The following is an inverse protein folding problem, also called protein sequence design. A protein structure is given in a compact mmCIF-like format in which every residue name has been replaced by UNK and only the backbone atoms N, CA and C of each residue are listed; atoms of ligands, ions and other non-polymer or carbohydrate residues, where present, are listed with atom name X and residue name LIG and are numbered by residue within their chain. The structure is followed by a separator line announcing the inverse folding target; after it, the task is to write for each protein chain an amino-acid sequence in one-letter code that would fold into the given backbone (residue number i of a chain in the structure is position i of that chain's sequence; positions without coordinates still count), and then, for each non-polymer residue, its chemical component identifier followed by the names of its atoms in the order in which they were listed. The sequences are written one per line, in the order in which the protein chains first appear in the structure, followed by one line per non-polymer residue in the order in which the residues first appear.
data_IF_052099958497
#
_entry.id   IF_052099958497
#
_cell.length_a   1.000
_cell.length_b   1.000
_cell.length_c   1.000
_cell.angle_alpha   90.00
_cell.angle_beta   90.00
_cell.angle_gamma   90.00
#
_symmetry.space_group_name_H-M   'P 1'
#
loop_
_entity.id
_entity.type
_entity.pdbx_description
1 polymer ?
#
# COMPACT_ATOMS: atom_id res chain seq x y z
N UNK A 1 16.22 4.28 -35.79
CA UNK A 1 16.46 5.75 -36.17
C UNK A 1 17.08 6.54 -34.99
N UNK A 2 18.52 6.81 -34.52
CA UNK A 2 19.22 7.30 -33.72
C UNK A 2 19.05 7.88 -32.23
N UNK A 3 19.06 6.37 -31.43
CA UNK A 3 18.81 6.67 -29.65
C UNK A 3 19.95 7.63 -29.72
N UNK A 4 19.79 9.25 -29.01
CA UNK A 4 20.50 9.92 -28.42
C UNK A 4 20.15 9.71 -26.85
N UNK A 5 21.22 9.31 -26.28
CA UNK A 5 21.43 9.17 -24.95
C UNK A 5 21.38 10.73 -24.18
N UNK A 6 20.18 11.69 -24.41
CA UNK A 6 20.42 12.38 -23.61
C UNK A 6 20.81 12.87 -22.09
N UNK A 7 21.63 12.60 -21.93
CA UNK A 7 21.80 13.15 -20.67
C UNK A 7 21.61 14.61 -20.22
N UNK A 8 20.17 14.89 -19.70
CA UNK A 8 20.40 15.98 -19.40
C UNK A 8 21.23 16.50 -17.84
N UNK A 9 21.52 17.55 -17.93
CA UNK A 9 22.12 17.89 -16.35
C UNK A 9 21.34 17.88 -15.26
N UNK A 10 19.81 17.00 -15.33
CA UNK A 10 18.95 17.39 -14.28
C UNK A 10 18.83 15.86 -14.02
N UNK A 11 19.73 14.86 -14.71
CA UNK A 11 19.65 13.30 -14.01
C UNK A 11 18.94 12.92 -14.54
N UNK A 12 17.84 13.16 -15.64
CA UNK A 12 17.05 12.61 -16.49
C UNK A 12 17.77 12.07 -17.57
N UNK A 13 17.63 10.59 -17.94
CA UNK A 13 17.88 9.78 -18.72
C UNK A 13 16.90 8.68 -19.52
N UNK A 14 16.61 9.14 -20.42
CA UNK A 14 15.69 8.70 -21.45
C UNK A 14 16.12 7.70 -22.45
N UNK A 15 15.54 6.38 -22.49
CA UNK A 15 16.21 5.26 -23.38
C UNK A 15 15.34 5.42 -24.28
N UNK A 16 14.23 5.23 -23.89
CA UNK A 16 13.02 4.84 -24.96
C UNK A 16 11.72 6.05 -25.20
N UNK A 17 11.02 6.58 -26.04
CA UNK A 17 10.01 7.31 -26.17
C UNK A 17 9.30 6.73 -27.10
N UNK A 18 7.80 6.75 -26.85
CA UNK A 18 7.20 7.07 -28.58
C UNK A 18 6.94 8.19 -28.71
N UNK A 19 6.84 9.00 -30.24
CA UNK A 19 6.17 9.80 -30.56
C UNK A 19 4.70 9.80 -30.44
N UNK A 20 3.78 10.56 -29.51
CA UNK A 20 2.68 10.58 -29.38
C UNK A 20 2.53 11.82 -29.90
N UNK A 21 0.75 12.03 -30.86
CA UNK A 21 0.00 12.90 -31.44
C UNK A 21 -0.51 13.86 -30.18
N UNK A 22 0.01 13.92 -29.20
CA UNK A 22 -0.66 14.46 -27.96
C UNK A 22 0.49 15.34 -27.57
N UNK A 23 -0.84 16.22 -26.28
CA UNK A 23 0.42 17.64 -26.52
C UNK A 23 0.05 17.98 -24.79
N UNK A 24 0.49 18.30 -23.59
CA UNK A 24 0.26 18.82 -22.53
C UNK A 24 0.14 19.97 -22.64
N UNK A 25 -0.95 20.58 -21.74
CA UNK A 25 -1.16 21.78 -21.31
C UNK A 25 -1.39 22.40 -20.17
N UNK A 26 -0.84 23.30 -19.62
CA UNK A 26 -0.50 23.69 -18.09
C UNK A 26 0.37 24.89 -17.65
N UNK A 27 0.69 25.15 -16.85
CA UNK A 27 1.86 26.04 -16.47
C UNK A 27 2.76 26.43 -16.90
N UNK A 28 3.95 26.46 -17.50
CA UNK A 28 5.15 26.10 -17.99
C UNK A 28 5.71 26.41 -16.59
N UNK A 29 5.80 27.11 -15.78
CA UNK A 29 6.21 27.34 -14.21
C UNK A 29 6.50 26.87 -14.20
N UNK A 30 5.36 25.74 -13.97
CA UNK A 30 5.36 24.46 -12.91
C UNK A 30 5.89 23.19 -13.57
N UNK A 31 6.81 23.38 -14.77
CA UNK A 31 7.82 22.35 -15.19
C UNK A 31 8.97 22.31 -14.21
N UNK A 32 9.05 21.49 -13.45
CA UNK A 32 10.19 20.99 -12.70
C UNK A 32 11.60 20.96 -13.91
N UNK A 33 13.02 21.40 -13.64
CA UNK A 33 13.76 21.05 -14.24
C UNK A 33 15.28 20.29 -13.21
N UNK A 34 14.89 20.67 -12.10
CA UNK A 34 16.22 20.57 -10.64
C UNK A 34 16.28 19.42 -10.35
N UNK A 35 17.19 18.55 -10.19
CA UNK A 35 17.10 17.37 -9.53
C UNK A 35 16.25 17.32 -8.62
N UNK A 36 16.42 18.34 -7.28
CA UNK A 36 15.70 18.06 -6.32
C UNK A 36 13.67 18.90 -6.53
N UNK A 37 13.70 19.07 -7.40
CA UNK A 37 12.02 19.35 -7.74
C UNK A 37 11.72 18.31 -8.31
N UNK A 38 12.60 17.82 -9.47
CA UNK A 38 11.90 16.59 -10.36
C UNK A 38 11.60 15.04 -9.03
N UNK A 39 12.54 15.25 -8.15
CA UNK A 39 12.40 14.13 -7.28
C UNK A 39 10.95 14.00 -6.07
N UNK A 40 10.93 15.54 -5.90
CA UNK A 40 9.77 16.07 -4.95
C UNK A 40 8.65 15.81 -6.39
N UNK A 41 8.41 16.08 -7.17
CA UNK A 41 7.47 15.42 -8.37
C UNK A 41 7.35 14.09 -8.29
N UNK A 42 8.28 13.00 -8.36
CA UNK A 42 8.20 12.00 -8.83
C UNK A 42 7.42 11.20 -7.29
N UNK A 43 7.98 11.99 -6.39
CA UNK A 43 7.42 11.59 -4.90
C UNK A 43 6.37 11.73 -4.64
N UNK A 44 5.31 12.70 -5.66
CA UNK A 44 4.19 13.13 -4.99
C UNK A 44 3.25 11.95 -5.61
N UNK A 45 3.01 10.95 -5.49
CA UNK A 45 2.60 9.67 -5.94
C UNK A 45 0.70 9.99 -6.03
N UNK A 46 0.22 10.93 -5.41
CA UNK A 46 -1.42 11.13 -5.86
C UNK A 46 -1.47 11.71 -6.80
N UNK A 47 -0.85 12.53 -7.55
CA UNK A 47 -1.20 13.03 -8.56
C UNK A 47 -0.70 12.68 -9.64
N UNK A 48 -1.10 13.15 -11.20
CA UNK A 48 -0.71 12.83 -12.51
C UNK A 48 0.67 12.94 -12.41
N UNK A 49 2.08 12.34 -13.33
CA UNK A 49 3.24 12.72 -13.66
C UNK A 49 3.43 13.36 -15.13
N UNK A 50 3.68 13.78 -15.88
CA UNK A 50 3.91 14.16 -17.03
C UNK A 50 5.46 14.60 -17.32
N UNK A 51 6.11 13.48 -17.99
CA UNK A 51 7.32 14.30 -18.45
C UNK A 51 7.18 15.25 -20.01
N UNK A 52 7.97 15.91 -19.95
CA UNK A 52 7.68 17.20 -21.02
C UNK A 52 8.90 17.80 -21.67
N UNK A 53 8.81 17.58 -22.80
CA UNK A 53 9.91 18.66 -23.56
C UNK A 53 9.47 19.75 -23.55
N UNK A 54 10.15 21.36 -23.41
CA UNK A 54 9.72 22.50 -24.10
C UNK A 54 11.23 22.95 -23.92
N UNK A 55 11.27 23.94 -25.26
CA UNK A 55 12.60 24.75 -25.96
C UNK A 55 13.99 23.93 -25.46
N UNK A 56 13.92 22.25 -26.01
CA UNK A 56 15.03 21.27 -26.29
C UNK A 56 15.22 20.88 -24.63
N UNK A 57 14.47 21.25 -23.48
CA UNK A 57 14.59 21.01 -22.02
C UNK A 57 13.64 19.64 -21.85
N UNK A 58 14.04 18.78 -21.46
CA UNK A 58 12.78 17.73 -20.32
C UNK A 58 13.25 18.16 -18.90
N UNK A 59 11.68 18.22 -18.53
CA UNK A 59 11.17 18.52 -17.26
C UNK A 59 10.18 17.82 -17.00
N UNK A 60 9.77 18.09 -15.27
CA UNK A 60 8.26 16.85 -15.36
C UNK A 60 7.60 17.96 -14.23
N UNK A 61 6.16 17.67 -14.45
CA UNK A 61 5.10 18.17 -13.69
C UNK A 61 4.26 17.37 -13.25
N UNK A 62 3.63 17.92 -11.59
CA UNK A 62 2.49 17.00 -11.91
C UNK A 62 0.82 18.16 -12.30
N UNK A 63 1.16 18.88 -12.99
CA UNK A 63 0.27 20.10 -12.97
C UNK A 63 -0.32 19.68 -14.85
N UNK A 64 -1.42 20.46 -14.88
CA UNK A 64 -1.65 20.36 -16.21
C UNK A 64 -2.39 19.29 -16.75
N UNK A 65 -3.16 18.73 -17.99
CA UNK A 65 -3.71 18.25 -18.59
C UNK A 65 -2.99 17.43 -20.24
N UNK A 66 -3.54 15.89 -20.48
CA UNK A 66 -3.07 15.80 -22.01
C UNK A 66 -4.48 16.31 -22.88
N UNK A 67 -4.07 17.25 -23.86
CA UNK A 67 -5.20 17.19 -25.18
C UNK A 67 -4.60 16.71 -26.38
N UNK A 68 -5.64 16.08 -27.02
CA UNK A 68 -4.99 15.81 -28.50
C UNK A 68 -5.31 17.00 -29.19
N UNK A 69 -4.32 17.08 -29.64
CA UNK A 69 -3.61 18.41 -30.47
C UNK A 69 -1.93 18.22 -30.83
N UNK A 70 -1.76 18.41 -32.41
CA UNK A 70 -0.39 18.48 -32.95
C UNK A 70 0.03 19.96 -32.77
N UNK A 71 -0.19 20.91 -31.96
CA UNK A 71 0.16 22.01 -32.14
C UNK A 71 0.35 22.30 -30.74
N UNK A 72 1.73 22.44 -29.94
CA UNK A 72 1.46 23.00 -29.00
C UNK A 72 3.53 23.24 -28.50
N UNK A 73 3.61 24.40 -27.69
CA UNK A 73 5.14 24.66 -27.29
C UNK A 73 5.96 23.46 -27.05
N UNK A 74 4.88 22.61 -25.92
CA UNK A 74 5.43 21.57 -24.69
C UNK A 74 4.96 20.33 -25.29
N UNK A 75 6.14 19.20 -25.91
CA UNK A 75 5.51 18.26 -26.09
C UNK A 75 5.34 16.61 -25.01
N UNK A 76 4.54 16.06 -24.98
CA UNK A 76 4.27 15.41 -23.73
C UNK A 76 5.52 13.87 -24.43
N UNK A 77 6.59 13.50 -23.39
CA UNK A 77 7.07 12.55 -23.36
C UNK A 77 6.73 10.84 -22.66
N UNK A 78 6.30 11.45 -21.47
CA UNK A 78 5.62 9.87 -20.84
C UNK A 78 4.30 10.34 -20.21
N UNK A 79 3.13 9.92 -19.95
CA UNK A 79 2.37 10.51 -18.51
C UNK A 79 2.49 9.08 -17.96
N UNK A 80 2.01 9.60 -16.35
CA UNK A 80 2.21 8.37 -15.24
C UNK A 80 0.43 8.95 -15.01
N UNK A 81 -0.92 8.50 -14.47
CA UNK A 81 -1.60 8.55 -13.82
C UNK A 81 -1.49 8.77 -12.30
N UNK A 82 -2.04 9.17 -11.41
CA UNK A 82 -1.88 8.96 -9.72
C UNK A 82 -1.68 7.81 -9.07
N UNK A 83 -0.88 7.22 -8.61
CA UNK A 83 -0.48 6.02 -8.17
C UNK A 83 -0.84 5.45 -6.69
N UNK A 84 -1.33 5.24 -6.19
CA UNK A 84 -2.36 5.37 -4.70
C UNK A 84 -1.45 3.75 -4.12
N UNK A 85 -1.62 3.60 -3.10
CA UNK A 85 -1.16 2.45 -2.32
C UNK A 85 -1.97 1.15 -2.36
N UNK A 86 -3.87 1.54 -2.61
CA UNK A 86 -4.51 0.68 -2.42
C UNK A 86 -4.75 0.29 -4.10
N UNK A 87 -4.04 0.54 -4.48
CA UNK A 87 -3.96 -0.34 -6.17
C UNK A 87 -2.65 -1.39 -6.10
N UNK A 88 -1.84 -1.28 -4.84
CA UNK A 88 -0.79 -2.61 -4.73
C UNK A 88 -1.28 -3.49 -4.10
N UNK A 89 -1.97 -5.15 -4.95
CA UNK A 89 -2.36 -6.15 -4.73
C UNK A 89 -4.20 -6.35 -5.20
N UNK A 90 -4.84 -6.66 -4.45
CA UNK A 90 -6.22 -7.63 -4.58
C UNK A 90 -6.96 -6.27 -3.97
N UNK A 91 -7.71 -5.92 -4.54
CA UNK A 91 -8.73 -5.12 -3.87
C UNK A 91 -9.63 -5.45 -3.02
N UNK A 92 -10.24 -6.61 -3.65
CA UNK A 92 -10.87 -7.71 -2.71
C UNK A 92 -10.51 -8.14 -1.40
N UNK A 93 -9.35 -8.10 -1.08
CA UNK A 93 -8.37 -7.82 0.30
C UNK A 93 -8.69 -6.69 0.68
N UNK A 94 -8.78 -5.62 0.51
CA UNK A 94 -9.20 -4.71 0.72
C UNK A 94 -10.63 -4.68 1.07
N UNK A 95 -11.41 -4.67 0.69
CA UNK A 95 -12.86 -4.63 0.60
C UNK A 95 -13.57 -5.53 1.66
N UNK A 96 -12.84 -7.12 2.06
CA UNK A 96 -13.68 -7.97 2.52
C UNK A 96 -12.57 -7.65 4.08
N UNK A 97 -11.27 -7.19 4.11
CA UNK A 97 -11.25 -7.10 5.32
C UNK A 97 -11.14 -5.50 5.90
N UNK A 98 -11.44 -4.58 5.28
CA UNK A 98 -12.31 -3.19 5.59
C UNK A 98 -11.01 -2.67 5.89
N UNK A 99 -9.20 -2.89 5.20
CA UNK A 99 -8.02 -2.49 5.02
C UNK A 99 -8.05 -1.20 4.24
N UNK A 100 -6.76 -0.40 4.12
CA UNK A 100 -6.99 0.62 3.36
C UNK A 100 -5.49 0.29 2.52
N UNK A 101 -4.49 -1.02 2.54
CA UNK A 101 -3.74 -1.56 1.41
C UNK A 101 -3.86 -3.00 1.93
N UNK A 102 -3.44 -3.35 0.91
CA UNK A 102 -2.96 -5.07 0.69
C UNK A 102 -2.36 -5.64 1.56
N UNK A 103 -2.07 -5.22 2.95
CA UNK A 103 -0.97 -5.49 3.60
C UNK A 103 -1.36 -5.68 4.92
N UNK A 104 -0.80 -6.95 5.32
CA UNK A 104 -0.98 -7.90 6.77
C UNK A 104 0.17 -7.83 7.85
N UNK A 105 0.06 -7.70 8.87
CA UNK A 105 1.43 -8.36 9.70
C UNK A 105 0.92 -9.58 10.19
N UNK A 106 2.23 -10.13 9.97
CA UNK A 106 2.05 -11.93 10.59
C UNK A 106 2.06 -12.08 11.91
N UNK A 107 1.40 -12.88 12.84
CA UNK A 107 1.42 -13.25 13.60
C UNK A 107 2.63 -13.73 14.64
N UNK A 108 2.96 -13.05 15.95
CA UNK A 108 4.37 -13.21 16.78
C UNK A 108 3.96 -13.58 17.57
N UNK A 109 4.64 -15.04 18.23
CA UNK A 109 3.70 -15.75 19.39
C UNK A 109 4.07 -14.97 20.44
N UNK A 110 3.75 -15.76 21.57
CA UNK A 110 3.75 -15.51 23.36
C UNK A 110 3.45 -13.58 23.27
N UNK A 111 2.62 -13.62 22.58
CA UNK A 111 2.20 -12.04 22.59
C UNK A 111 3.00 -11.02 21.84
N UNK A 112 3.81 -11.33 21.33
CA UNK A 112 5.10 -10.61 20.75
C UNK A 112 4.10 -9.21 19.78
N UNK A 113 3.34 -10.00 19.20
CA UNK A 113 2.09 -9.13 18.30
C UNK A 113 1.21 -9.23 19.27
N UNK A 114 1.09 -8.37 20.40
CA UNK A 114 0.82 -7.56 21.27
C UNK A 114 -0.71 -7.06 20.99
N UNK A 115 -1.34 -6.78 21.45
CA UNK A 115 -2.83 -6.01 21.83
C UNK A 115 -2.76 -4.84 21.28
N UNK A 116 -1.81 -3.95 21.77
CA UNK A 116 -1.55 -2.52 21.26
C UNK A 116 -0.72 -2.92 20.16
N UNK A 117 -0.33 -3.38 19.77
CA UNK A 117 0.52 -3.20 18.20
C UNK A 117 -0.93 -3.46 17.42
N UNK A 118 -2.18 -4.43 17.05
CA UNK A 118 -3.07 -4.73 16.85
C UNK A 118 -3.93 -3.74 16.66
N UNK A 119 -4.00 -2.88 17.97
CA UNK A 119 -4.70 -1.80 17.84
C UNK A 119 -4.41 -0.47 17.14
N UNK A 120 -3.01 -0.31 17.40
CA UNK A 120 -2.45 0.77 16.67
C UNK A 120 -2.70 0.64 15.09
N UNK A 121 -2.12 -0.61 14.52
CA UNK A 121 -2.23 -0.84 13.31
C UNK A 121 -3.70 -1.13 12.72
N UNK A 122 -4.67 -1.31 13.49
CA UNK A 122 -6.35 -1.76 13.52
C UNK A 122 -6.73 -0.68 13.36
N UNK A 123 -6.34 0.89 14.03
CA UNK A 123 -6.74 2.36 14.04
C UNK A 123 -5.88 2.89 12.61
N UNK A 124 -5.21 2.54 11.97
CA UNK A 124 -4.11 2.61 11.19
C UNK A 124 -5.22 1.83 9.87
N UNK A 125 -6.23 0.86 10.09
CA UNK A 125 -6.72 0.14 8.64
C UNK A 125 -6.25 -0.19 8.11
N UNK A 126 -5.09 -1.19 9.22
CA UNK A 126 -4.01 -2.10 8.73
C UNK A 126 -4.77 -3.47 8.95
N UNK A 127 -4.40 -4.79 8.34
CA UNK A 127 -4.64 -6.03 9.06
C UNK A 127 -3.56 -6.01 9.80
N UNK A 128 -3.75 -6.98 11.22
CA UNK A 128 -2.30 -7.35 11.64
C UNK A 128 -3.20 -8.78 13.00
N UNK A 129 -2.25 -9.49 13.11
CA UNK A 129 -2.90 -10.88 13.35
C UNK A 129 -2.30 -10.79 14.95
N UNK A 130 -3.11 -11.30 15.91
CA UNK A 130 -2.62 -11.63 17.52
C UNK A 130 -2.35 -12.36 17.71
N UNK A 131 -0.47 -12.61 18.23
CA UNK A 131 0.15 -13.46 18.70
C UNK A 131 -0.31 -14.26 19.80
N UNK A 132 -1.58 -14.95 19.76
CA UNK A 132 -2.31 -15.85 20.47
C UNK A 132 -1.18 -17.38 20.86
N UNK A 133 -0.12 -17.66 19.59
CA UNK A 133 0.42 -19.14 20.15
C UNK A 133 0.80 -18.93 21.36
N UNK A 134 1.05 -19.45 22.18
CA UNK A 134 1.89 -20.19 23.54
C UNK A 134 1.26 -19.10 24.75
N UNK A 135 0.49 -18.49 24.60
CA UNK A 135 -0.44 -17.81 25.55
C UNK A 135 -1.91 -18.52 26.40
N UNK A 136 -1.67 -18.48 27.17
CA UNK A 136 -2.82 -19.06 28.19
C UNK A 136 -4.51 -18.60 27.59
N UNK A 137 -5.04 -19.59 28.08
CA UNK A 137 -6.57 -19.58 27.65
C UNK A 137 -7.45 -17.61 28.12
N UNK A 138 -7.26 -17.52 29.18
CA UNK A 138 -6.88 -16.37 30.13
C UNK A 138 -6.43 -15.28 29.00
N UNK A 139 -5.25 -14.87 29.05
CA UNK A 139 -4.44 -14.22 28.21
C UNK A 139 -5.47 -13.87 26.93
N UNK A 140 -5.33 -15.09 26.23
CA UNK A 140 -6.05 -14.75 24.86
C UNK A 140 -8.02 -13.81 25.11
N UNK A 141 -8.41 -14.56 26.21
CA UNK A 141 -9.64 -13.72 26.40
C UNK A 141 -9.67 -12.44 26.75
N UNK A 142 -8.79 -11.71 27.73
CA UNK A 142 -8.40 -10.54 27.92
C UNK A 142 -7.57 -9.65 26.41
N UNK A 143 -7.00 -10.21 25.86
CA UNK A 143 -6.67 -9.55 24.75
C UNK A 143 -7.64 -9.38 23.10
N UNK A 144 -8.77 -10.06 23.29
CA UNK A 144 -9.93 -10.37 22.51
C UNK A 144 -10.54 -9.00 22.97
N UNK A 145 -11.00 -9.07 24.46
CA UNK A 145 -12.25 -8.15 24.53
C UNK A 145 -11.06 -6.72 24.85
N UNK A 146 -9.96 -6.58 25.16
CA UNK A 146 -9.62 -5.25 24.55
C UNK A 146 -9.21 -4.87 23.47
N UNK A 147 -8.85 -5.39 22.39
CA UNK A 147 -8.94 -5.03 21.03
C UNK A 147 -10.14 -4.82 20.30
N UNK A 148 -11.17 -5.51 21.01
CA UNK A 148 -12.68 -5.35 20.45
C UNK A 148 -13.24 -4.20 21.11
N UNK A 149 -12.76 -3.53 22.30
CA UNK A 149 -13.03 -2.49 22.89
C UNK A 149 -12.31 -1.14 22.09
N UNK A 150 -11.15 -1.39 21.62
CA UNK A 150 -10.94 -0.05 20.97
C UNK A 150 -11.07 -0.37 19.28
N UNK A 151 -11.48 -1.58 18.97
CA UNK A 151 -11.61 -1.84 17.32
C UNK A 151 -12.95 -2.65 16.99
N UNK A 152 -14.47 -2.01 17.76
CA UNK A 152 -15.34 -2.32 17.38
C UNK A 152 -16.16 -2.82 16.02
N UNK A 153 -15.10 -2.59 15.32
CA UNK A 153 -15.85 -2.86 13.58
C UNK A 153 -14.45 -3.32 12.75
N UNK A 154 -13.33 -4.02 13.75
CA UNK A 154 -12.11 -3.73 13.26
C UNK A 154 -11.53 -2.91 12.61
N UNK A 155 -10.23 -3.04 11.53
CA UNK A 155 -9.56 -4.83 11.56
C UNK A 155 -9.24 -4.98 12.23
N UNK A 156 -8.94 -6.45 12.52
CA UNK A 156 -7.55 -7.16 13.32
C UNK A 156 -8.02 -9.27 13.10
N UNK A 157 -6.88 -9.23 13.32
CA UNK A 157 -7.29 -11.01 13.36
C UNK A 157 -6.59 -11.22 14.63
N UNK A 158 -6.66 -12.92 14.52
CA UNK A 158 -6.37 -13.76 15.67
C UNK A 158 -5.40 -15.10 15.26
N UNK A 159 -4.04 -15.08 15.50
CA UNK A 159 -3.36 -16.66 15.08
C UNK A 159 -4.17 -17.64 15.76
N UNK A 160 -4.63 -18.98 15.09
CA UNK A 160 -4.77 -19.99 15.02
C UNK A 160 -3.69 -21.01 14.86
N UNK A 161 -2.96 -21.38 15.41
CA UNK A 161 -1.63 -22.16 15.43
C UNK A 161 -1.97 -23.66 15.81
N UNK A 162 -1.52 -24.72 14.85
CA UNK A 162 -1.83 -25.87 14.96
C UNK A 162 -0.84 -26.18 16.21
N UNK A 163 -1.14 -27.49 17.17
CA UNK A 163 -0.75 -27.95 18.59
C UNK A 163 -1.14 -29.03 17.99
N UNK A 164 -0.35 -30.23 17.42
CA UNK A 164 -0.34 -31.39 17.50
C UNK A 164 -0.60 -32.76 18.33
N UNK A 165 0.19 -31.66 19.61
CA UNK A 165 0.17 -32.47 20.74
C UNK A 165 -0.78 -31.73 21.72
N UNK A 166 -1.38 -30.87 21.65
CA UNK A 166 -2.53 -30.36 22.41
C UNK A 166 -3.93 -30.01 21.87
N UNK A 167 -4.64 -31.07 21.37
CA UNK A 167 -5.85 -30.95 20.29
C UNK A 167 -6.92 -30.27 21.08
N UNK A 168 -6.99 -30.18 22.00
CA UNK A 168 -7.98 -29.17 23.52
C UNK A 168 -7.45 -27.75 23.61
N UNK A 169 -6.55 -27.86 23.38
CA UNK A 169 -6.33 -26.64 23.54
C UNK A 169 -6.77 -25.48 22.14
N UNK A 170 -5.97 -25.99 20.79
CA UNK A 170 -6.51 -25.87 19.64
C UNK A 170 -8.07 -25.37 19.74
N UNK A 171 -9.00 -26.64 20.33
CA UNK A 171 -10.59 -26.97 20.50
C UNK A 171 -11.08 -25.65 21.66
N UNK A 172 -10.57 -25.10 22.32
CA UNK A 172 -10.82 -23.92 23.47
C UNK A 172 -10.79 -22.83 22.91
N UNK A 173 -9.25 -22.40 22.03
CA UNK A 173 -9.28 -21.33 21.55
C UNK A 173 -10.01 -21.17 20.19
N UNK A 174 -10.64 -22.46 19.32
CA UNK A 174 -11.95 -21.89 18.50
C UNK A 174 -12.68 -21.54 19.13
N UNK A 175 -13.34 -22.35 20.24
CA UNK A 175 -14.75 -22.26 21.10
C UNK A 175 -14.63 -20.78 21.48
N UNK A 176 -13.64 -20.09 22.16
CA UNK A 176 -13.23 -18.48 22.74
C UNK A 176 -13.72 -17.80 21.54
N UNK A 177 -12.73 -18.06 20.57
CA UNK A 177 -12.96 -16.89 19.21
C UNK A 177 -14.86 -17.19 18.63
N UNK A 178 -15.52 -18.21 18.80
CA UNK A 178 -16.96 -18.05 18.42
C UNK A 178 -17.51 -17.35 19.32
N UNK A 179 -17.30 -17.87 20.35
CA UNK A 179 -17.59 -16.94 22.16
C UNK A 179 -17.73 -15.78 21.74
N UNK A 180 -16.49 -15.15 21.53
CA UNK A 180 -16.82 -13.51 21.48
C UNK A 180 -17.05 -12.38 19.78
N UNK A 181 -17.13 -13.58 18.66
CA UNK A 181 -17.28 -13.40 17.54
C UNK A 181 -16.59 -12.92 16.76
N UNK A 182 -14.92 -13.76 17.18
CA UNK A 182 -13.81 -13.05 16.32
C UNK A 182 -13.96 -14.00 14.75
N UNK A 183 -13.98 -12.86 13.87
CA UNK A 183 -14.40 -13.10 12.51
C UNK A 183 -13.52 -13.52 11.63
N UNK A 184 -12.31 -13.24 11.54
CA UNK A 184 -10.19 -13.22 11.48
C UNK A 184 -9.71 -13.78 11.81
N UNK A 185 -9.14 -15.02 11.50
CA UNK A 185 -8.07 -15.70 11.49
C UNK A 185 -7.36 -16.04 11.04
N UNK A 186 -5.49 -16.29 11.40
CA UNK A 186 -4.77 -16.48 10.72
C UNK A 186 -4.12 -17.92 11.10
N UNK A 187 -4.95 -19.01 10.41
CA UNK A 187 -4.33 -20.06 10.55
C UNK A 187 -2.94 -20.49 10.01
N UNK A 188 -1.84 -20.84 11.13
CA UNK A 188 -0.89 -21.18 10.72
C UNK A 188 -0.03 -22.80 11.26
N UNK A 189 0.91 -23.14 10.63
CA UNK A 189 1.15 -24.63 10.82
C UNK A 189 0.30 -26.08 11.18
N UNK A 190 -0.43 -25.68 10.45
CA UNK A 190 -1.29 -26.94 9.98
C UNK A 190 -0.32 -27.74 9.25
N UNK A 191 -0.85 -29.25 9.66
CA UNK A 191 -0.32 -30.34 7.98
C UNK A 191 -1.59 -30.86 8.00
N UNK A 192 -0.93 -31.10 6.74
CA UNK A 192 -2.73 -31.92 5.96
C UNK A 192 -2.68 -33.50 6.49
#
# INVERSE_FOLDING_TARGET
MSIANVLLDNGLRLTSYHHTNQTWKGSLEKICFTPEAIKKTLLTLHKPCYVVRTNDKIGITNDGYISPSDVAEVKILMATPPIFPQQLGDCNFLSFHGVKCAYATGAMANGIASADMIIALGKAKILASFGAGGLPIQKIEAAIQHIQKELPQGPYAFNLIHSPHEPSMERCVVDLYLKYGVKTIEASAFLE
#
